data_IF_126981813857
#
_entry.id   IF_126981813857
#
_cell.length_a   1.000
_cell.length_b   1.000
_cell.length_c   1.000
_cell.angle_alpha   90.00
_cell.angle_beta   90.00
_cell.angle_gamma   90.00
#
_symmetry.space_group_name_H-M   'P 1'
#
loop_
_entity.id
_entity.type
_entity.pdbx_description
1 polymer ?
2 non-polymer ?
3 non-polymer ?
4 water ?
#
# COMPACT_ATOMS: atom_id res chain seq x y z
N UNK A 17 -7.85 -17.15 22.00
CA UNK A 17 -8.15 -17.79 20.73
C UNK A 17 -9.41 -18.64 20.82
N UNK A 18 -10.21 -18.63 19.76
CA UNK A 18 -11.45 -19.41 19.69
C UNK A 18 -11.17 -20.86 19.34
N UNK A 19 -12.10 -21.73 19.74
CA UNK A 19 -12.06 -23.13 19.36
C UNK A 19 -12.15 -23.27 17.85
N UNK A 20 -11.58 -24.35 17.31
CA UNK A 20 -11.48 -24.52 15.87
C UNK A 20 -12.86 -24.53 15.21
N UNK A 21 -13.82 -25.22 15.81
CA UNK A 21 -15.15 -25.29 15.23
C UNK A 21 -15.88 -23.95 15.32
N UNK A 22 -15.57 -23.15 16.33
CA UNK A 22 -16.14 -21.80 16.44
C UNK A 22 -15.61 -20.91 15.32
N UNK A 23 -14.31 -21.00 15.07
CA UNK A 23 -13.68 -20.28 13.97
C UNK A 23 -14.30 -20.65 12.63
N UNK A 24 -14.57 -21.94 12.46
CA UNK A 24 -15.16 -22.44 11.23
C UNK A 24 -16.47 -21.73 10.91
N UNK A 25 -17.30 -21.51 11.92
CA UNK A 25 -18.62 -20.94 11.73
C UNK A 25 -18.60 -19.41 11.76
N UNK A 26 -17.40 -18.85 11.90
CA UNK A 26 -17.19 -17.42 11.74
C UNK A 26 -16.97 -17.18 10.25
N UNK A 27 -17.13 -15.95 9.78
CA UNK A 27 -17.02 -15.71 8.35
C UNK A 27 -15.61 -15.76 7.84
N UNK A 28 -15.42 -15.35 6.57
CA UNK A 28 -14.04 -15.13 6.17
C UNK A 28 -13.53 -14.04 7.09
N UNK A 29 -12.27 -14.10 7.43
CA UNK A 29 -11.83 -13.25 8.51
C UNK A 29 -11.32 -11.91 7.97
N UNK A 30 -11.58 -10.84 8.73
CA UNK A 30 -11.76 -9.51 8.16
C UNK A 30 -11.51 -8.42 9.18
N UNK A 31 -10.95 -7.29 8.73
CA UNK A 31 -10.80 -6.09 9.54
C UNK A 31 -11.51 -4.94 8.84
N UNK A 32 -11.78 -3.88 9.59
CA UNK A 32 -12.42 -2.69 9.05
C UNK A 32 -11.39 -1.63 8.72
N UNK A 33 -11.45 -1.08 7.52
CA UNK A 33 -10.57 0.01 7.12
C UNK A 33 -11.35 1.31 7.18
N UNK A 34 -10.84 2.28 7.91
CA UNK A 34 -11.56 3.53 8.16
C UNK A 34 -10.77 4.77 7.77
N UNK A 35 -11.33 5.56 6.86
CA UNK A 35 -10.76 6.84 6.50
C UNK A 35 -11.49 7.97 7.20
N UNK A 36 -10.75 8.70 8.02
CA UNK A 36 -11.23 9.91 8.68
C UNK A 36 -11.09 11.11 7.74
N UNK A 37 -12.24 11.62 7.29
CA UNK A 37 -12.32 12.84 6.47
C UNK A 37 -11.34 12.88 5.31
N UNK A 38 -11.33 11.83 4.46
CA UNK A 38 -10.42 11.89 3.31
C UNK A 38 -10.72 13.10 2.41
N UNK A 39 -9.65 13.72 1.89
CA UNK A 39 -9.80 14.95 1.11
C UNK A 39 -9.63 14.75 -0.39
N UNK A 40 -8.74 13.82 -0.77
CA UNK A 40 -8.37 13.66 -2.17
C UNK A 40 -9.06 12.42 -2.75
N UNK A 41 -9.87 12.58 -3.81
CA UNK A 41 -10.61 11.43 -4.32
C UNK A 41 -9.71 10.28 -4.79
N UNK A 42 -8.59 10.58 -5.45
CA UNK A 42 -7.69 9.50 -5.87
C UNK A 42 -7.20 8.67 -4.70
N UNK A 43 -6.98 9.31 -3.55
CA UNK A 43 -6.57 8.54 -2.37
C UNK A 43 -7.69 7.61 -1.91
N UNK A 44 -8.90 8.12 -1.80
CA UNK A 44 -10.03 7.28 -1.39
C UNK A 44 -10.24 6.14 -2.37
N UNK A 45 -10.13 6.42 -3.67
CA UNK A 45 -10.28 5.37 -4.67
C UNK A 45 -9.21 4.31 -4.53
N UNK A 46 -7.97 4.73 -4.32
CA UNK A 46 -6.88 3.77 -4.17
C UNK A 46 -6.99 2.97 -2.88
N UNK A 47 -7.68 3.53 -1.88
CA UNK A 47 -7.98 2.76 -0.68
C UNK A 47 -9.13 1.78 -0.93
N UNK A 48 -10.18 2.26 -1.61
CA UNK A 48 -11.31 1.40 -1.95
C UNK A 48 -10.87 0.18 -2.75
N UNK A 49 -9.90 0.39 -3.64
CA UNK A 49 -9.38 -0.69 -4.46
C UNK A 49 -8.79 -1.78 -3.57
N UNK A 50 -8.09 -1.36 -2.53
CA UNK A 50 -7.49 -2.29 -1.57
C UNK A 50 -8.56 -2.98 -0.75
N UNK A 51 -9.55 -2.21 -0.30
CA UNK A 51 -10.63 -2.80 0.50
C UNK A 51 -11.36 -3.89 -0.28
N UNK A 52 -11.67 -3.62 -1.55
CA UNK A 52 -12.39 -4.57 -2.37
C UNK A 52 -11.50 -5.77 -2.69
N UNK A 53 -10.20 -5.55 -2.80
CA UNK A 53 -9.24 -6.63 -3.03
C UNK A 53 -9.22 -7.62 -1.86
N UNK A 54 -9.35 -7.11 -0.65
CA UNK A 54 -9.31 -7.96 0.53
C UNK A 54 -10.70 -8.48 0.88
N UNK A 55 -11.73 -7.82 0.35
CA UNK A 55 -13.11 -8.08 0.74
C UNK A 55 -13.44 -7.53 2.12
N UNK A 56 -12.83 -6.42 2.49
CA UNK A 56 -13.02 -5.85 3.82
C UNK A 56 -13.85 -4.56 3.78
N UNK A 57 -14.61 -4.30 4.85
CA UNK A 57 -15.42 -3.08 4.89
C UNK A 57 -14.57 -1.81 4.80
N UNK A 58 -15.02 -0.84 4.00
CA UNK A 58 -14.44 0.48 3.97
C UNK A 58 -15.38 1.50 4.59
N UNK A 59 -14.93 2.12 5.68
CA UNK A 59 -15.70 3.17 6.36
C UNK A 59 -15.17 4.54 5.95
N UNK A 60 -16.04 5.39 5.41
CA UNK A 60 -15.65 6.77 5.14
C UNK A 60 -16.35 7.68 6.13
N UNK A 61 -15.57 8.46 6.85
CA UNK A 61 -16.12 9.38 7.85
C UNK A 61 -16.18 10.78 7.27
N UNK A 62 -17.40 11.27 7.08
CA UNK A 62 -17.62 12.62 6.56
C UNK A 62 -17.19 13.67 7.59
N UNK A 63 -16.90 14.90 7.15
CA UNK A 63 -16.95 15.41 5.77
C UNK A 63 -15.87 14.84 4.84
N UNK A 64 -16.26 14.46 3.63
CA UNK A 64 -15.31 14.10 2.58
C UNK A 64 -14.97 15.36 1.77
N UNK A 65 -13.78 15.38 1.19
CA UNK A 65 -13.36 16.51 0.38
C UNK A 65 -13.83 16.49 -1.06
N UNK A 66 -14.72 15.56 -1.40
CA UNK A 66 -15.18 15.33 -2.76
C UNK A 66 -16.61 14.78 -2.78
N UNK A 67 -17.30 14.96 -3.91
CA UNK A 67 -18.56 14.30 -4.17
C UNK A 67 -18.33 12.85 -4.57
N UNK A 68 -19.22 11.94 -4.18
CA UNK A 68 -19.02 10.53 -4.50
C UNK A 68 -19.19 10.26 -6.00
N UNK A 69 -19.68 11.25 -6.74
CA UNK A 69 -19.80 11.14 -8.19
C UNK A 69 -18.55 11.61 -8.94
N UNK A 70 -17.49 11.96 -8.21
CA UNK A 70 -16.26 12.45 -8.82
C UNK A 70 -15.69 11.46 -9.82
N UNK A 71 -15.39 11.95 -11.03
CA UNK A 71 -14.73 11.14 -12.04
C UNK A 71 -13.38 10.63 -11.57
N UNK A 72 -12.80 11.24 -10.53
CA UNK A 72 -11.46 10.87 -10.06
C UNK A 72 -11.43 9.64 -9.14
N UNK A 73 -12.58 9.02 -8.90
CA UNK A 73 -12.67 7.92 -7.93
C UNK A 73 -12.48 6.54 -8.56
N UNK A 74 -12.67 6.49 -9.87
CA UNK A 74 -12.56 5.28 -10.68
C UNK A 74 -11.30 5.29 -11.52
N UNK A 75 -11.15 4.27 -12.37
CA UNK A 75 -10.14 4.28 -13.43
C UNK A 75 -10.65 3.49 -14.63
N UNK A 76 -10.35 3.96 -15.83
CA UNK A 76 -10.68 3.23 -17.04
C UNK A 76 -10.11 1.82 -16.98
N UNK A 77 -10.93 0.83 -17.35
CA UNK A 77 -10.51 -0.55 -17.29
C UNK A 77 -10.63 -1.15 -15.91
N UNK A 78 -10.95 -0.29 -14.94
CA UNK A 78 -11.16 -0.76 -13.58
C UNK A 78 -12.61 -0.68 -13.17
N UNK A 79 -13.06 -1.66 -12.39
CA UNK A 79 -14.27 -1.47 -11.64
C UNK A 79 -14.13 -2.21 -10.30
N UNK A 80 -14.15 -1.43 -9.22
CA UNK A 80 -14.00 -2.01 -7.90
C UNK A 80 -15.06 -1.52 -6.93
N UNK A 81 -15.55 -0.31 -7.15
CA UNK A 81 -16.53 0.25 -6.23
C UNK A 81 -17.79 -0.61 -6.05
N UNK A 82 -18.28 -1.27 -7.11
CA UNK A 82 -19.43 -2.15 -6.86
C UNK A 82 -19.14 -3.30 -5.90
N UNK A 83 -17.86 -3.59 -5.72
CA UNK A 83 -17.45 -4.70 -4.88
C UNK A 83 -16.92 -4.23 -3.54
N UNK A 84 -17.05 -2.93 -3.26
CA UNK A 84 -16.64 -2.40 -1.98
C UNK A 84 -17.78 -2.47 -0.97
N UNK A 85 -17.51 -3.07 0.18
CA UNK A 85 -18.44 -3.03 1.29
C UNK A 85 -18.32 -1.65 1.93
N UNK A 86 -19.03 -0.67 1.35
CA UNK A 86 -18.90 0.72 1.79
C UNK A 86 -19.81 1.09 2.97
N UNK A 87 -19.20 1.71 3.98
CA UNK A 87 -19.93 2.21 5.15
C UNK A 87 -19.72 3.71 5.22
N UNK A 88 -20.82 4.45 5.32
CA UNK A 88 -20.70 5.90 5.39
C UNK A 88 -21.13 6.39 6.77
N UNK A 89 -20.31 7.24 7.37
CA UNK A 89 -20.60 7.85 8.66
C UNK A 89 -20.67 9.36 8.55
N UNK A 90 -21.65 9.96 9.23
CA UNK A 90 -21.86 11.39 9.10
C UNK A 90 -20.84 12.22 9.88
N UNK A 91 -20.21 11.63 10.88
CA UNK A 91 -19.20 12.30 11.67
C UNK A 91 -18.36 11.29 12.41
N UNK A 92 -17.26 11.75 12.99
CA UNK A 92 -16.43 10.89 13.82
C UNK A 92 -17.21 10.45 15.04
N UNK A 93 -17.98 11.38 15.63
CA UNK A 93 -18.79 11.06 16.80
C UNK A 93 -19.77 9.94 16.50
N UNK A 94 -20.43 10.03 15.35
CA UNK A 94 -21.41 9.03 14.95
C UNK A 94 -20.72 7.69 14.69
N UNK A 95 -19.52 7.75 14.13
CA UNK A 95 -18.74 6.54 13.91
C UNK A 95 -18.47 5.84 15.26
N UNK A 96 -17.95 6.58 16.24
CA UNK A 96 -17.65 6.00 17.55
C UNK A 96 -18.89 5.42 18.20
N UNK A 97 -19.98 6.16 18.10
CA UNK A 97 -21.23 5.75 18.68
C UNK A 97 -21.74 4.46 18.04
N UNK A 98 -21.35 4.22 16.79
CA UNK A 98 -21.80 3.04 16.05
C UNK A 98 -20.93 1.79 16.28
N UNK A 99 -19.78 1.95 16.93
CA UNK A 99 -18.89 0.81 17.19
C UNK A 99 -19.55 -0.21 18.11
N UNK A 100 -19.37 -1.51 17.83
CA UNK A 100 -19.86 -2.55 18.75
C UNK A 100 -19.14 -2.43 20.08
N UNK A 101 -19.80 -2.80 21.17
CA UNK A 101 -19.12 -2.81 22.46
C UNK A 101 -17.88 -3.71 22.38
N UNK A 102 -16.75 -3.21 22.87
CA UNK A 102 -15.54 -4.00 22.88
C UNK A 102 -14.73 -3.87 21.60
N UNK A 103 -15.17 -2.99 20.71
CA UNK A 103 -14.44 -2.74 19.47
C UNK A 103 -13.04 -2.26 19.77
N UNK A 104 -12.08 -2.78 19.00
CA UNK A 104 -10.70 -2.33 19.12
C UNK A 104 -10.36 -1.46 17.92
N UNK A 105 -9.90 -0.25 18.18
CA UNK A 105 -9.53 0.68 17.12
C UNK A 105 -8.07 1.06 17.24
N UNK A 106 -7.32 0.90 16.15
CA UNK A 106 -5.93 1.33 16.11
C UNK A 106 -5.79 2.58 15.26
N UNK A 107 -5.27 3.65 15.83
CA UNK A 107 -5.07 4.89 15.09
C UNK A 107 -3.67 4.92 14.46
N UNK A 108 -3.59 5.11 13.16
CA UNK A 108 -2.29 5.10 12.50
C UNK A 108 -1.70 6.50 12.38
N UNK A 109 -0.47 6.63 12.86
CA UNK A 109 0.28 7.88 12.78
C UNK A 109 1.77 7.60 12.65
N UNK A 110 2.45 8.44 11.87
CA UNK A 110 3.90 8.37 11.75
C UNK A 110 4.58 8.76 13.06
N UNK A 111 3.82 9.30 14.01
CA UNK A 111 4.34 9.58 15.34
C UNK A 111 3.72 8.61 16.36
N UNK A 112 3.24 7.47 15.86
CA UNK A 112 2.61 6.46 16.69
C UNK A 112 3.52 5.85 17.75
N UNK A 113 2.91 5.36 18.83
CA UNK A 113 3.65 4.92 20.02
C UNK A 113 4.27 3.53 19.87
N UNK A 114 3.66 2.69 19.06
CA UNK A 114 4.18 1.33 18.83
C UNK A 114 4.29 1.04 17.33
N UNK A 115 5.15 0.10 16.97
CA UNK A 115 5.28 -0.31 15.59
C UNK A 115 4.08 -1.14 15.16
N UNK A 116 3.63 -0.91 13.92
CA UNK A 116 2.64 -1.75 13.28
C UNK A 116 2.94 -3.23 13.49
N UNK A 117 4.21 -3.59 13.41
CA UNK A 117 4.58 -4.99 13.37
C UNK A 117 4.63 -5.60 14.77
N UNK A 118 4.47 -4.76 15.79
CA UNK A 118 4.35 -5.23 17.17
C UNK A 118 2.92 -5.63 17.48
N UNK A 119 1.99 -5.09 16.72
CA UNK A 119 0.57 -5.30 16.99
C UNK A 119 0.16 -6.71 16.61
N UNK A 120 -0.76 -7.28 17.39
CA UNK A 120 -1.35 -8.56 17.04
C UNK A 120 -2.82 -8.33 16.72
N UNK A 121 -3.13 -8.31 15.43
CA UNK A 121 -4.48 -8.00 14.98
C UNK A 121 -5.46 -9.16 15.17
N UNK A 122 -6.74 -8.80 15.30
CA UNK A 122 -7.81 -9.78 15.40
C UNK A 122 -8.95 -9.44 14.49
N UNK A 123 -9.79 -10.44 14.23
CA UNK A 123 -11.09 -10.24 13.62
C UNK A 123 -11.79 -8.98 14.07
N UNK A 124 -12.28 -8.23 13.09
CA UNK A 124 -13.12 -7.08 13.36
C UNK A 124 -12.44 -5.90 13.99
N UNK A 125 -11.11 -5.91 14.05
CA UNK A 125 -10.37 -4.74 14.49
C UNK A 125 -10.66 -3.58 13.55
N UNK A 126 -10.54 -2.36 14.05
CA UNK A 126 -10.66 -1.18 13.19
C UNK A 126 -9.32 -0.48 13.01
N UNK A 127 -8.93 -0.28 11.74
CA UNK A 127 -7.71 0.43 11.38
C UNK A 127 -8.09 1.83 10.89
N UNK A 128 -7.65 2.85 11.63
CA UNK A 128 -8.10 4.23 11.42
C UNK A 128 -6.97 5.13 10.90
N UNK A 129 -7.24 5.81 9.78
CA UNK A 129 -6.26 6.61 9.07
C UNK A 129 -6.75 8.04 8.86
N UNK A 130 -5.83 9.00 8.88
CA UNK A 130 -6.19 10.39 8.71
C UNK A 130 -6.08 10.88 7.28
N UNK A 131 -6.47 12.14 7.03
CA UNK A 131 -6.36 12.79 5.73
C UNK A 131 -4.91 13.08 5.39
N UNK A 132 -4.58 13.10 4.10
CA UNK A 132 -3.21 13.29 3.63
C UNK A 132 -2.57 14.58 4.15
N UNK A 133 -3.36 15.65 4.24
CA UNK A 133 -2.79 16.95 4.54
C UNK A 133 -2.41 17.14 6.01
N UNK A 134 -3.13 16.49 6.93
CA UNK A 134 -3.03 16.81 8.35
C UNK A 134 -2.92 15.60 9.27
N UNK A 135 -3.33 14.43 8.80
CA UNK A 135 -3.39 13.26 9.66
C UNK A 135 -4.51 13.38 10.69
N UNK A 136 -4.57 12.44 11.62
CA UNK A 136 -5.62 12.44 12.64
C UNK A 136 -5.35 13.54 13.67
N UNK A 137 -6.41 14.16 14.19
CA UNK A 137 -6.26 15.20 15.21
C UNK A 137 -5.66 14.64 16.49
N UNK A 138 -4.99 15.48 17.27
CA UNK A 138 -4.32 15.01 18.49
C UNK A 138 -5.30 14.37 19.48
N UNK A 139 -6.53 14.88 19.52
CA UNK A 139 -7.51 14.33 20.45
C UNK A 139 -7.91 12.91 20.05
N UNK A 140 -7.97 12.66 18.75
CA UNK A 140 -8.27 11.32 18.25
C UNK A 140 -7.12 10.38 18.54
N UNK A 141 -5.90 10.85 18.30
CA UNK A 141 -4.71 10.05 18.55
C UNK A 141 -4.59 9.68 20.03
N UNK A 142 -4.88 10.65 20.89
CA UNK A 142 -4.80 10.43 22.34
C UNK A 142 -5.84 9.43 22.82
N UNK A 143 -6.89 9.27 22.02
CA UNK A 143 -8.03 8.42 22.38
C UNK A 143 -7.78 6.93 22.13
N UNK A 144 -6.95 6.62 21.15
CA UNK A 144 -6.73 5.24 20.74
C UNK A 144 -5.26 4.83 20.84
N UNK A 145 -5.01 3.51 20.93
CA UNK A 145 -3.63 3.06 20.78
C UNK A 145 -3.16 3.40 19.37
N UNK A 146 -1.95 3.92 19.26
CA UNK A 146 -1.46 4.39 17.96
C UNK A 146 -0.37 3.48 17.44
N UNK A 147 -0.37 3.28 16.11
CA UNK A 147 0.62 2.43 15.45
C UNK A 147 1.37 3.20 14.39
N UNK A 148 2.69 2.99 14.35
CA UNK A 148 3.56 3.62 13.38
C UNK A 148 4.06 2.61 12.36
N UNK A 149 4.04 2.99 11.09
CA UNK A 149 4.77 2.24 10.07
C UNK A 149 6.21 2.78 10.04
N UNK A 150 7.21 1.92 10.32
CA UNK A 150 8.59 2.39 10.41
C UNK A 150 9.05 3.07 9.12
N UNK A 151 9.83 4.13 9.26
CA UNK A 151 10.42 4.81 8.11
C UNK A 151 11.84 5.17 8.48
N UNK A 152 12.80 4.28 8.21
CA UNK A 152 14.18 4.55 8.64
C UNK A 152 14.78 5.76 7.91
N UNK A 153 14.24 6.10 6.75
CA UNK A 153 14.69 7.25 6.00
C UNK A 153 14.13 8.57 6.50
N UNK A 154 14.65 9.70 5.99
CA UNK A 154 14.23 11.02 6.46
C UNK A 154 12.90 11.48 5.87
N UNK A 155 11.85 10.70 6.11
CA UNK A 155 10.53 10.94 5.55
C UNK A 155 9.52 11.07 6.69
N UNK A 156 8.61 12.05 6.61
CA UNK A 156 7.69 12.32 7.71
C UNK A 156 6.46 11.44 7.67
N UNK A 157 6.06 11.01 6.47
CA UNK A 157 4.89 10.15 6.32
C UNK A 157 4.82 9.55 4.93
N UNK A 158 4.10 8.45 4.82
CA UNK A 158 3.81 7.81 3.54
C UNK A 158 2.51 8.34 2.99
N UNK A 159 2.29 8.20 1.68
CA UNK A 159 0.98 8.47 1.08
C UNK A 159 -0.11 7.67 1.79
N UNK A 160 -1.28 8.28 1.99
CA UNK A 160 -2.39 7.63 2.67
C UNK A 160 -2.72 6.24 2.13
N UNK A 161 -2.90 6.13 0.81
CA UNK A 161 -3.32 4.85 0.24
C UNK A 161 -2.23 3.79 0.40
N UNK A 162 -0.98 4.25 0.38
CA UNK A 162 0.13 3.33 0.62
C UNK A 162 0.13 2.84 2.07
N UNK A 163 -0.06 3.78 3.02
CA UNK A 163 -0.09 3.41 4.44
C UNK A 163 -1.22 2.43 4.74
N UNK A 164 -2.39 2.67 4.16
CA UNK A 164 -3.52 1.78 4.35
C UNK A 164 -3.18 0.39 3.82
N UNK A 165 -2.60 0.33 2.63
CA UNK A 165 -2.25 -0.96 2.06
C UNK A 165 -1.23 -1.72 2.90
N UNK A 166 -0.19 -1.02 3.35
CA UNK A 166 0.85 -1.65 4.17
C UNK A 166 0.28 -2.22 5.48
N UNK A 167 -0.58 -1.43 6.13
CA UNK A 167 -1.19 -1.85 7.37
C UNK A 167 -2.22 -2.98 7.16
N UNK A 168 -3.11 -2.79 6.17
CA UNK A 168 -4.16 -3.77 5.91
C UNK A 168 -3.55 -5.11 5.54
N UNK A 169 -2.52 -5.10 4.70
CA UNK A 169 -1.95 -6.35 4.27
C UNK A 169 -1.10 -7.02 5.36
N UNK A 170 -0.51 -6.23 6.26
CA UNK A 170 0.13 -6.85 7.43
C UNK A 170 -0.93 -7.59 8.28
N UNK A 171 -2.08 -6.96 8.48
CA UNK A 171 -3.16 -7.64 9.22
C UNK A 171 -3.63 -8.88 8.47
N UNK A 172 -3.77 -8.77 7.14
CA UNK A 172 -4.14 -9.92 6.33
C UNK A 172 -3.11 -11.03 6.51
N UNK A 173 -1.83 -10.68 6.47
CA UNK A 173 -0.76 -11.69 6.67
C UNK A 173 -0.92 -12.39 8.02
N UNK A 174 -1.13 -11.60 9.07
CA UNK A 174 -1.29 -12.15 10.42
C UNK A 174 -2.50 -13.07 10.48
N UNK A 175 -3.62 -12.62 9.95
CA UNK A 175 -4.87 -13.36 10.10
C UNK A 175 -4.92 -14.67 9.33
N UNK A 176 -4.32 -14.70 8.16
CA UNK A 176 -4.40 -15.85 7.29
C UNK A 176 -3.23 -16.80 7.57
N UNK A 177 -2.32 -16.35 8.41
CA UNK A 177 -1.17 -17.14 8.81
C UNK A 177 -1.44 -17.92 10.08
N UNK B 27 20.38 -4.01 10.72
CA UNK B 27 20.35 -3.15 9.55
C UNK B 27 21.64 -2.37 9.35
N UNK B 28 21.65 -1.41 8.41
CA UNK B 28 20.52 -1.03 7.55
C UNK B 28 20.25 -2.06 6.45
N UNK B 29 19.10 -1.92 5.79
CA UNK B 29 18.70 -2.85 4.77
C UNK B 29 18.50 -2.13 3.46
N UNK B 30 18.73 -2.84 2.36
CA UNK B 30 18.53 -2.25 1.04
C UNK B 30 18.06 -3.28 0.02
N UNK B 31 16.91 -3.01 -0.58
CA UNK B 31 16.44 -3.70 -1.78
C UNK B 31 16.31 -2.62 -2.84
N UNK B 32 16.03 -3.04 -4.07
CA UNK B 32 15.78 -2.12 -5.17
C UNK B 32 14.34 -2.17 -5.66
N UNK B 33 13.74 -1.00 -5.85
CA UNK B 33 12.38 -0.91 -6.38
C UNK B 33 12.47 -0.51 -7.85
N UNK B 34 11.85 -1.28 -8.73
CA UNK B 34 11.97 -1.06 -10.17
C UNK B 34 10.60 -0.89 -10.83
N UNK B 35 10.37 0.27 -11.45
CA UNK B 35 9.13 0.51 -12.21
C UNK B 35 9.40 0.39 -13.70
N UNK B 36 8.71 -0.56 -14.33
CA UNK B 36 8.80 -0.75 -15.77
C UNK B 36 7.82 0.19 -16.47
N UNK B 37 8.33 1.15 -17.24
CA UNK B 37 7.48 2.06 -18.02
C UNK B 37 6.28 2.67 -17.25
N UNK B 38 6.53 3.25 -16.06
CA UNK B 38 5.43 3.85 -15.31
C UNK B 38 4.73 4.94 -16.11
N UNK B 39 3.41 5.04 -15.96
CA UNK B 39 2.61 5.90 -16.82
C UNK B 39 2.15 7.17 -16.13
N UNK B 40 1.81 7.04 -14.85
CA UNK B 40 1.22 8.15 -14.12
C UNK B 40 2.21 8.80 -13.13
N UNK B 41 2.48 10.10 -13.28
CA UNK B 41 3.53 10.72 -12.46
C UNK B 41 3.23 10.66 -10.98
N UNK B 42 1.95 10.73 -10.60
CA UNK B 42 1.58 10.69 -9.20
C UNK B 42 1.97 9.35 -8.58
N UNK B 43 1.84 8.28 -9.35
CA UNK B 43 2.25 6.96 -8.86
C UNK B 43 3.75 6.89 -8.68
N UNK B 44 4.49 7.38 -9.67
CA UNK B 44 5.95 7.32 -9.56
C UNK B 44 6.47 8.17 -8.40
N UNK B 45 5.82 9.30 -8.15
CA UNK B 45 6.25 10.17 -7.06
C UNK B 45 5.93 9.54 -5.73
N UNK B 46 4.77 8.90 -5.64
CA UNK B 46 4.37 8.20 -4.42
C UNK B 46 5.36 7.09 -4.14
N UNK B 47 5.75 6.35 -5.18
CA UNK B 47 6.77 5.31 -5.01
C UNK B 47 8.10 5.88 -4.56
N UNK B 48 8.51 7.01 -5.14
CA UNK B 48 9.72 7.70 -4.71
C UNK B 48 9.69 8.04 -3.23
N UNK B 49 8.53 8.47 -2.73
CA UNK B 49 8.34 8.76 -1.32
C UNK B 49 8.58 7.52 -0.46
N UNK B 50 8.01 6.40 -0.89
CA UNK B 50 8.23 5.13 -0.21
C UNK B 50 9.69 4.68 -0.28
N UNK B 51 10.31 4.84 -1.45
CA UNK B 51 11.74 4.50 -1.58
C UNK B 51 12.60 5.35 -0.63
N UNK B 52 12.30 6.64 -0.55
CA UNK B 52 13.02 7.51 0.37
C UNK B 52 12.78 7.09 1.82
N UNK B 53 11.55 6.67 2.12
CA UNK B 53 11.20 6.27 3.48
C UNK B 53 11.97 5.01 3.91
N UNK B 54 12.23 4.11 2.97
CA UNK B 54 12.99 2.90 3.27
C UNK B 54 14.48 3.05 3.07
N UNK B 55 14.90 4.04 2.30
CA UNK B 55 16.31 4.20 1.92
C UNK B 55 16.74 3.24 0.84
N UNK B 56 15.81 2.94 -0.08
CA UNK B 56 16.04 1.98 -1.16
C UNK B 56 16.10 2.66 -2.53
N UNK B 57 17.02 2.22 -3.40
CA UNK B 57 17.05 2.84 -4.73
C UNK B 57 15.76 2.60 -5.52
N UNK B 58 15.42 3.61 -6.31
CA UNK B 58 14.27 3.54 -7.21
C UNK B 58 14.76 3.60 -8.65
N UNK B 59 14.48 2.54 -9.40
CA UNK B 59 14.84 2.43 -10.81
C UNK B 59 13.61 2.70 -11.66
N UNK B 60 13.74 3.60 -12.64
CA UNK B 60 12.70 3.78 -13.64
C UNK B 60 13.19 3.29 -15.00
N UNK B 61 12.37 2.50 -15.68
CA UNK B 61 12.72 2.02 -17.03
C UNK B 61 11.88 2.73 -18.09
N UNK B 62 12.57 3.42 -19.00
CA UNK B 62 11.91 4.15 -20.06
C UNK B 62 11.30 3.22 -21.10
N UNK B 63 10.30 3.69 -21.86
CA UNK B 63 9.68 5.03 -21.85
C UNK B 63 8.72 5.24 -20.69
N UNK B 64 8.70 6.47 -20.19
CA UNK B 64 7.79 6.88 -19.13
C UNK B 64 6.58 7.57 -19.74
N UNK B 65 5.48 7.64 -18.99
CA UNK B 65 4.28 8.34 -19.45
C UNK B 65 4.28 9.82 -19.12
N UNK B 66 5.42 10.31 -18.65
CA UNK B 66 5.55 11.69 -18.18
C UNK B 66 7.00 12.14 -18.36
N UNK B 67 7.22 13.45 -18.34
CA UNK B 67 8.58 14.00 -18.37
C UNK B 67 9.15 14.04 -16.95
N UNK B 68 10.46 13.83 -16.81
CA UNK B 68 11.08 13.85 -15.48
C UNK B 68 11.07 15.25 -14.87
N UNK B 69 10.78 16.24 -15.71
CA UNK B 69 10.63 17.63 -15.32
C UNK B 69 9.25 17.95 -14.75
N UNK B 70 8.35 16.97 -14.79
CA UNK B 70 6.96 17.14 -14.41
C UNK B 70 6.79 17.63 -12.98
N UNK B 71 6.15 18.80 -12.81
CA UNK B 71 5.76 19.30 -11.49
C UNK B 71 4.90 18.32 -10.71
N UNK B 72 4.01 17.59 -11.40
CA UNK B 72 3.16 16.61 -10.75
C UNK B 72 3.98 15.47 -10.17
N UNK B 73 5.05 15.11 -10.88
CA UNK B 73 5.99 14.11 -10.41
C UNK B 73 6.70 14.64 -9.17
N UNK B 74 7.28 15.83 -9.30
CA UNK B 74 8.00 16.45 -8.21
C UNK B 74 7.13 16.62 -6.97
N UNK B 75 5.94 17.19 -7.17
CA UNK B 75 5.00 17.40 -6.06
C UNK B 75 4.61 16.10 -5.36
N UNK B 76 4.43 15.04 -6.15
CA UNK B 76 4.05 13.73 -5.62
C UNK B 76 5.12 13.15 -4.70
N UNK B 77 6.36 13.58 -4.84
CA UNK B 77 7.41 13.13 -3.97
C UNK B 77 7.71 14.16 -2.88
N UNK B 78 6.88 15.19 -2.80
CA UNK B 78 7.02 16.28 -1.85
C UNK B 78 8.45 16.81 -1.85
N UNK B 79 9.05 16.94 -0.66
CA UNK B 79 10.44 17.42 -0.56
C UNK B 79 11.42 16.27 -0.35
N UNK B 80 11.02 15.07 -0.80
CA UNK B 80 11.80 13.86 -0.52
C UNK B 80 12.71 13.45 -1.67
N UNK B 81 12.46 14.00 -2.86
CA UNK B 81 13.28 13.68 -4.02
C UNK B 81 14.81 13.84 -3.78
N UNK B 82 15.23 14.87 -3.01
CA UNK B 82 16.67 14.90 -2.68
C UNK B 82 17.19 13.64 -1.98
N UNK B 83 16.31 12.85 -1.36
CA UNK B 83 16.72 11.68 -0.60
C UNK B 83 16.47 10.38 -1.34
N UNK B 84 16.10 10.48 -2.61
CA UNK B 84 15.86 9.30 -3.43
C UNK B 84 17.08 8.99 -4.26
N UNK B 85 17.54 7.75 -4.18
CA UNK B 85 18.60 7.27 -5.07
C UNK B 85 17.96 6.81 -6.36
N UNK B 86 17.87 7.72 -7.33
CA UNK B 86 17.11 7.48 -8.56
C UNK B 86 18.00 6.95 -9.66
N UNK B 87 17.60 5.81 -10.24
CA UNK B 87 18.33 5.20 -11.35
C UNK B 87 17.44 5.19 -12.60
N UNK B 88 17.97 5.63 -13.73
CA UNK B 88 17.21 5.62 -14.97
C UNK B 88 17.79 4.61 -15.94
N UNK B 89 16.94 3.83 -16.57
CA UNK B 89 17.36 2.89 -17.59
C UNK B 89 16.66 3.22 -18.91
N UNK B 90 17.42 3.22 -20.01
CA UNK B 90 16.85 3.59 -21.29
C UNK B 90 15.91 2.55 -21.85
N UNK B 91 16.03 1.32 -21.35
CA UNK B 91 15.26 0.21 -21.85
C UNK B 91 15.33 -0.93 -20.86
N UNK B 92 14.49 -1.94 -21.07
CA UNK B 92 14.57 -3.14 -20.25
C UNK B 92 15.93 -3.82 -20.42
N UNK B 93 16.45 -3.83 -21.65
CA UNK B 93 17.76 -4.43 -21.87
C UNK B 93 18.83 -3.76 -21.03
N UNK B 94 18.75 -2.44 -20.92
CA UNK B 94 19.71 -1.65 -20.16
C UNK B 94 19.60 -1.99 -18.69
N UNK B 95 18.37 -2.16 -18.22
CA UNK B 95 18.15 -2.57 -16.84
C UNK B 95 18.82 -3.90 -16.55
N UNK B 96 18.64 -4.86 -17.45
CA UNK B 96 19.22 -6.19 -17.25
C UNK B 96 20.75 -6.16 -17.21
N UNK B 97 21.35 -5.34 -18.05
CA UNK B 97 22.81 -5.22 -18.07
C UNK B 97 23.35 -4.56 -16.80
N UNK B 98 22.49 -3.80 -16.13
CA UNK B 98 22.88 -3.14 -14.89
C UNK B 98 22.64 -4.05 -13.69
N UNK B 99 22.09 -5.24 -13.94
CA UNK B 99 21.77 -6.19 -12.88
C UNK B 99 22.99 -7.04 -12.54
N UNK B 100 23.55 -6.85 -11.34
CA UNK B 100 24.77 -7.61 -10.96
C UNK B 100 24.60 -9.11 -11.17
N UNK B 101 25.68 -9.77 -11.58
CA UNK B 101 25.62 -11.21 -11.75
C UNK B 101 25.13 -11.88 -10.47
N UNK B 102 24.16 -12.76 -10.61
CA UNK B 102 23.59 -13.46 -9.46
C UNK B 102 22.47 -12.73 -8.75
N UNK B 103 22.23 -11.48 -9.09
CA UNK B 103 21.18 -10.70 -8.43
C UNK B 103 19.79 -11.30 -8.69
N UNK B 104 18.90 -11.18 -7.70
CA UNK B 104 17.55 -11.75 -7.83
C UNK B 104 16.54 -10.69 -8.22
N UNK B 105 15.63 -11.06 -9.11
CA UNK B 105 14.50 -10.21 -9.46
C UNK B 105 13.21 -10.95 -9.17
N UNK B 106 12.27 -10.26 -8.53
CA UNK B 106 10.91 -10.77 -8.37
C UNK B 106 9.99 -9.90 -9.22
N UNK B 107 9.22 -10.54 -10.10
CA UNK B 107 8.27 -9.81 -10.95
C UNK B 107 6.89 -9.84 -10.30
N UNK B 108 6.36 -8.66 -9.97
CA UNK B 108 5.08 -8.61 -9.28
C UNK B 108 3.94 -8.56 -10.28
N UNK B 109 2.98 -9.45 -10.09
CA UNK B 109 1.86 -9.54 -11.02
C UNK B 109 0.63 -10.01 -10.31
N UNK B 110 -0.53 -9.45 -10.65
CA UNK B 110 -1.81 -9.95 -10.14
C UNK B 110 -2.09 -11.36 -10.66
N UNK B 111 -1.37 -11.79 -11.70
CA UNK B 111 -1.45 -13.16 -12.20
C UNK B 111 -0.28 -14.03 -11.71
N UNK B 112 0.44 -13.54 -10.70
CA UNK B 112 1.67 -14.20 -10.27
C UNK B 112 1.46 -15.59 -9.71
N UNK B 113 2.54 -16.39 -9.68
CA UNK B 113 2.49 -17.82 -9.36
C UNK B 113 2.44 -18.11 -7.88
N UNK B 114 3.20 -17.34 -7.09
CA UNK B 114 3.28 -17.54 -5.66
C UNK B 114 2.87 -16.29 -4.90
N UNK B 115 2.31 -16.47 -3.71
CA UNK B 115 1.97 -15.34 -2.87
C UNK B 115 3.22 -14.61 -2.42
N UNK B 116 3.11 -13.29 -2.36
CA UNK B 116 4.11 -12.45 -1.70
C UNK B 116 4.62 -13.06 -0.39
N UNK B 117 3.73 -13.60 0.43
CA UNK B 117 4.09 -14.02 1.78
C UNK B 117 4.81 -15.37 1.79
N UNK B 118 4.89 -16.02 0.63
CA UNK B 118 5.70 -17.24 0.51
C UNK B 118 7.15 -16.93 0.16
N UNK B 119 7.42 -15.73 -0.34
CA UNK B 119 8.79 -15.35 -0.69
C UNK B 119 9.64 -15.13 0.56
N UNK B 120 10.93 -15.43 0.46
CA UNK B 120 11.87 -15.10 1.51
C UNK B 120 12.89 -14.12 0.95
N UNK B 121 12.71 -12.84 1.27
CA UNK B 121 13.51 -11.81 0.65
C UNK B 121 14.92 -11.73 1.23
N UNK B 122 15.83 -11.22 0.42
CA UNK B 122 17.23 -11.05 0.81
C UNK B 122 17.69 -9.65 0.50
N UNK B 123 18.66 -9.17 1.28
CA UNK B 123 19.36 -7.94 0.97
C UNK B 123 19.77 -7.88 -0.50
N UNK B 124 19.44 -6.79 -1.17
CA UNK B 124 19.85 -6.62 -2.55
C UNK B 124 18.88 -7.13 -3.61
N UNK B 125 17.80 -7.79 -3.19
CA UNK B 125 16.76 -8.23 -4.14
C UNK B 125 16.21 -7.05 -4.93
N UNK B 126 15.85 -7.31 -6.19
CA UNK B 126 15.14 -6.33 -7.01
C UNK B 126 13.66 -6.68 -7.10
N UNK B 127 12.80 -5.71 -6.81
CA UNK B 127 11.36 -5.88 -6.90
C UNK B 127 10.85 -5.12 -8.11
N UNK B 128 10.29 -5.85 -9.08
CA UNK B 128 9.92 -5.31 -10.38
C UNK B 128 8.41 -5.19 -10.54
N UNK B 129 7.95 -4.00 -10.94
CA UNK B 129 6.52 -3.73 -11.09
C UNK B 129 6.22 -3.19 -12.47
N UNK B 130 5.01 -3.45 -12.94
CA UNK B 130 4.64 -3.07 -14.29
C UNK B 130 3.85 -1.78 -14.37
N UNK B 131 3.53 -1.36 -15.60
CA UNK B 131 2.75 -0.14 -15.86
C UNK B 131 1.28 -0.30 -15.44
N UNK B 132 0.69 0.80 -14.99
CA UNK B 132 -0.69 0.80 -14.49
C UNK B 132 -1.71 0.20 -15.47
N UNK B 133 -1.58 0.51 -16.75
CA UNK B 133 -2.61 0.20 -17.73
C UNK B 133 -2.54 -1.22 -18.30
N UNK B 134 -1.43 -1.92 -18.11
CA UNK B 134 -1.35 -3.28 -18.66
C UNK B 134 -0.39 -4.23 -17.97
N UNK B 135 0.36 -3.74 -17.00
CA UNK B 135 1.26 -4.61 -16.27
C UNK B 135 2.46 -5.04 -17.10
N UNK B 136 3.31 -5.88 -16.51
CA UNK B 136 4.49 -6.37 -17.19
C UNK B 136 4.13 -7.22 -18.40
N UNK B 137 4.91 -7.09 -19.47
CA UNK B 137 4.79 -7.91 -20.69
C UNK B 137 4.93 -9.38 -20.37
N UNK B 138 4.24 -10.23 -21.14
CA UNK B 138 4.28 -11.66 -20.90
C UNK B 138 5.72 -12.19 -20.92
N UNK B 139 6.53 -11.65 -21.82
CA UNK B 139 7.91 -12.07 -21.98
C UNK B 139 8.75 -11.75 -20.73
N UNK B 140 8.39 -10.68 -20.03
CA UNK B 140 9.08 -10.29 -18.81
C UNK B 140 8.59 -11.18 -17.67
N UNK B 141 7.28 -11.38 -17.58
CA UNK B 141 6.72 -12.28 -16.57
C UNK B 141 7.31 -13.69 -16.71
N UNK B 142 7.60 -14.11 -17.94
CA UNK B 142 8.11 -15.46 -18.17
C UNK B 142 9.53 -15.61 -17.67
N UNK B 143 10.26 -14.50 -17.61
CA UNK B 143 11.67 -14.52 -17.30
C UNK B 143 12.04 -14.63 -15.83
N UNK B 144 11.17 -14.16 -14.95
CA UNK B 144 11.45 -14.10 -13.52
C UNK B 144 10.40 -14.85 -12.72
N UNK B 145 10.76 -15.29 -11.50
CA UNK B 145 9.72 -15.76 -10.59
C UNK B 145 8.71 -14.65 -10.35
N UNK B 146 7.42 -14.98 -10.38
CA UNK B 146 6.39 -13.98 -10.20
C UNK B 146 5.72 -14.11 -8.84
N UNK B 147 5.40 -12.97 -8.26
CA UNK B 147 4.77 -12.91 -6.94
C UNK B 147 3.45 -12.17 -7.08
N UNK B 148 2.41 -12.73 -6.46
CA UNK B 148 1.11 -12.08 -6.40
C UNK B 148 0.79 -11.63 -4.98
N UNK B 149 0.40 -10.38 -4.83
CA UNK B 149 -0.22 -9.92 -3.60
C UNK B 149 -1.65 -10.45 -3.59
N UNK B 150 -2.01 -11.22 -2.55
CA UNK B 150 -3.31 -11.88 -2.57
C UNK B 150 -4.46 -10.89 -2.70
N UNK B 151 -5.41 -11.24 -3.54
CA UNK B 151 -6.62 -10.45 -3.71
C UNK B 151 -7.82 -11.38 -3.75
N UNK B 152 -8.25 -11.84 -2.58
CA UNK B 152 -9.38 -12.78 -2.55
C UNK B 152 -10.69 -12.14 -3.05
N UNK B 153 -10.82 -10.82 -2.88
CA UNK B 153 -11.96 -10.09 -3.41
C UNK B 153 -11.95 -9.96 -4.92
N UNK B 154 -13.00 -9.34 -5.48
CA UNK B 154 -13.18 -9.36 -6.94
C UNK B 154 -12.28 -8.44 -7.77
N UNK B 155 -11.34 -7.72 -7.15
CA UNK B 155 -10.54 -6.71 -7.84
C UNK B 155 -9.41 -7.27 -8.73
N UNK B 156 -9.19 -6.64 -9.88
CA UNK B 156 -8.24 -7.13 -10.88
C UNK B 156 -6.78 -6.87 -10.50
N UNK B 157 -6.56 -5.81 -9.73
CA UNK B 157 -5.20 -5.36 -9.41
C UNK B 157 -5.27 -4.21 -8.42
N UNK B 158 -4.18 -4.02 -7.66
CA UNK B 158 -4.05 -2.89 -6.78
C UNK B 158 -3.45 -1.72 -7.55
N UNK B 159 -3.60 -0.53 -7.00
CA UNK B 159 -2.90 0.64 -7.51
C UNK B 159 -1.41 0.39 -7.43
N UNK B 160 -0.67 0.85 -8.45
CA UNK B 160 0.76 0.60 -8.53
C UNK B 160 1.55 1.02 -7.29
N UNK B 161 1.33 2.23 -6.78
CA UNK B 161 2.09 2.70 -5.63
C UNK B 161 1.73 1.91 -4.36
N UNK B 162 0.47 1.51 -4.24
CA UNK B 162 0.06 0.67 -3.12
C UNK B 162 0.73 -0.70 -3.21
N UNK B 163 0.75 -1.30 -4.40
CA UNK B 163 1.37 -2.62 -4.57
C UNK B 163 2.85 -2.55 -4.20
N UNK B 164 3.52 -1.48 -4.64
CA UNK B 164 4.94 -1.34 -4.31
C UNK B 164 5.15 -1.23 -2.82
N UNK B 165 4.35 -0.38 -2.16
CA UNK B 165 4.42 -0.26 -0.72
C UNK B 165 4.20 -1.57 0.03
N UNK B 166 3.18 -2.33 -0.38
CA UNK B 166 2.86 -3.58 0.29
C UNK B 166 4.01 -4.59 0.15
N UNK B 167 4.54 -4.68 -1.06
CA UNK B 167 5.65 -5.59 -1.32
C UNK B 167 6.90 -5.16 -0.58
N UNK B 168 7.24 -3.88 -0.69
CA UNK B 168 8.45 -3.37 -0.08
C UNK B 168 8.41 -3.56 1.44
N UNK B 169 7.27 -3.28 2.06
CA UNK B 169 7.24 -3.36 3.51
C UNK B 169 7.16 -4.80 4.03
N UNK B 170 6.63 -5.73 3.25
CA UNK B 170 6.75 -7.13 3.66
C UNK B 170 8.22 -7.55 3.64
N UNK B 171 8.97 -7.11 2.63
CA UNK B 171 10.40 -7.42 2.60
C UNK B 171 11.13 -6.75 3.78
N UNK B 172 10.76 -5.52 4.09
CA UNK B 172 11.34 -4.83 5.24
C UNK B 172 11.05 -5.57 6.55
N UNK B 173 9.80 -6.00 6.72
CA UNK B 173 9.40 -6.76 7.90
C UNK B 173 10.25 -8.02 8.03
N UNK B 174 10.40 -8.75 6.93
CA UNK B 174 11.21 -9.97 6.95
C UNK B 174 12.65 -9.73 7.35
N UNK B 175 13.25 -8.68 6.82
CA UNK B 175 14.67 -8.45 7.01
C UNK B 175 15.00 -7.81 8.35
N UNK B 176 14.05 -7.08 8.92
CA UNK B 176 14.31 -6.46 10.21
C UNK B 176 13.96 -7.41 11.35
N UNK B 177 13.50 -8.61 10.98
CA UNK B 177 13.23 -9.64 11.96
C UNK B 177 11.91 -9.49 12.73
N UNK B 178 11.23 -8.37 12.57
CA UNK B 178 9.88 -8.26 13.14
C UNK B 178 8.86 -8.82 12.15
#
# INVERSE_FOLDING_TARGET
FCLTLRRRYTMGSSHHHHHHLEVLFQGPHMLHLVLYQPEIPQNAGNVARTAAALGWPLHLIRPLGFLLSSPKLKRAGLDYWPHVDLRLHDSFAAFLEALPRGARVFAFSARGEASLYEARFREGDYLLFGPESRGLPEEVLARFPTLKIPMPGPVRSLNLAVAVGVAAYEAYRQLTGR
FCLTLRRRYTMGSSHHHHHHLEVLFQGPHMLHLVLYQPEIPQNAGNVARTAAALGWPLHLIRPLGFLLSSPKLKRAGLDYWPHVDLRLHDSFAAFLEALPRGARVFAFSARGEASLYEARFREGDYLLFGPESRGLPEEVLARFPTLKIPMPGPVRSLNLAVAVGVAAYEAYRQLTGR
#
